data_IF_053296254988
#
_entry.id   IF_053296254988
#
_cell.length_a   1.000
_cell.length_b   1.000
_cell.length_c   1.000
_cell.angle_alpha   90.00
_cell.angle_beta   90.00
_cell.angle_gamma   90.00
#
_symmetry.space_group_name_H-M   'P 1'
#
loop_
_entity.id
_entity.type
_entity.pdbx_description
1 polymer ?
#
# COMPACT_ATOMS: atom_id res chain seq x y z
N UNK A 1 -2.47 -57.38 -50.76
CA UNK A 1 -3.60 -57.54 -49.40
C UNK A 1 -3.32 -58.05 -48.31
N UNK A 2 -2.64 -57.42 -47.18
CA UNK A 2 -2.59 -58.05 -45.84
C UNK A 2 -2.37 -57.11 -45.28
N UNK A 3 -2.83 -57.17 -44.24
CA UNK A 3 -3.33 -56.52 -42.76
C UNK A 3 -1.68 -56.31 -42.08
N UNK A 4 -1.66 -54.77 -41.21
CA UNK A 4 -0.74 -54.38 -40.57
C UNK A 4 -1.91 -55.19 -39.36
N UNK A 5 -0.97 -55.74 -37.80
CA UNK A 5 -0.91 -54.98 -36.69
C UNK A 5 -0.43 -55.32 -35.61
N UNK A 6 0.48 -54.07 -34.87
CA UNK A 6 0.77 -54.19 -33.31
C UNK A 6 2.59 -53.89 -32.86
N UNK A 7 2.69 -53.30 -32.44
CA UNK A 7 3.17 -52.71 -31.22
C UNK A 7 4.35 -53.95 -30.48
N UNK A 8 5.28 -53.81 -29.86
CA UNK A 8 5.89 -53.88 -28.68
C UNK A 8 7.10 -52.39 -28.47
N UNK A 9 6.71 -52.48 -26.85
CA UNK A 9 7.99 -50.98 -26.44
C UNK A 9 9.07 -51.57 -26.43
N UNK A 10 10.30 -50.26 -26.02
CA UNK A 10 11.28 -50.59 -26.24
C UNK A 10 11.33 -48.93 -24.86
N UNK A 11 12.58 -50.17 -23.86
CA UNK A 11 12.42 -49.53 -22.50
C UNK A 11 13.74 -48.42 -22.47
N UNK A 12 13.95 -47.35 -21.93
CA UNK A 12 14.81 -46.47 -21.57
C UNK A 12 14.77 -46.05 -20.52
N UNK A 13 16.28 -46.78 -20.41
CA UNK A 13 17.03 -46.70 -18.47
C UNK A 13 18.58 -45.68 -18.95
N UNK A 14 18.31 -44.68 -18.32
CA UNK A 14 19.48 -44.52 -17.67
C UNK A 14 19.43 -42.90 -16.96
N UNK A 15 19.75 -42.47 -15.52
CA UNK A 15 19.94 -41.71 -14.82
C UNK A 15 21.14 -40.58 -15.64
N UNK A 16 20.63 -39.32 -15.50
CA UNK A 16 21.97 -38.20 -15.63
C UNK A 16 21.18 -37.25 -14.46
N UNK A 17 22.59 -37.61 -13.21
CA UNK A 17 22.19 -36.33 -12.83
C UNK A 17 23.44 -35.08 -13.19
N UNK A 18 22.97 -34.14 -13.74
CA UNK A 18 23.91 -32.97 -14.10
C UNK A 18 23.56 -31.09 -13.01
N UNK A 19 23.97 -31.69 -12.15
CA UNK A 19 24.09 -30.46 -11.05
C UNK A 19 24.65 -29.30 -12.56
N UNK A 20 24.59 -28.36 -12.40
CA UNK A 20 24.70 -26.66 -12.39
C UNK A 20 23.51 -25.67 -13.27
N UNK A 21 23.67 -24.37 -12.53
CA UNK A 21 23.58 -23.19 -13.61
C UNK A 21 21.66 -23.55 -13.46
N UNK A 22 20.91 -22.24 -13.07
CA UNK A 22 21.63 -20.75 -13.08
C UNK A 22 21.24 -20.46 -11.14
N UNK A 23 21.84 -19.65 -10.45
CA UNK A 23 22.16 -18.74 -9.90
C UNK A 23 21.43 -17.58 -10.55
N UNK A 24 19.81 -17.40 -10.83
CA UNK A 24 19.09 -16.47 -10.93
C UNK A 24 19.42 -15.95 -9.26
N UNK A 25 20.37 -15.18 -9.02
CA UNK A 25 21.08 -13.47 -9.42
C UNK A 25 19.70 -12.98 -8.85
N UNK A 26 19.97 -12.19 -7.82
CA UNK A 26 19.52 -11.59 -7.30
C UNK A 26 19.05 -10.20 -7.52
N UNK A 27 17.93 -9.87 -8.25
CA UNK A 27 17.10 -9.34 -9.16
C UNK A 27 17.13 -8.34 -8.02
N UNK A 28 18.13 -7.11 -8.32
CA UNK A 28 17.70 -5.93 -8.15
C UNK A 28 16.35 -5.32 -8.99
N UNK A 29 15.24 -5.70 -9.17
CA UNK A 29 14.37 -5.21 -10.06
C UNK A 29 13.43 -5.36 -9.15
N UNK A 30 12.94 -4.68 -7.62
CA UNK A 30 12.34 -4.85 -7.16
C UNK A 30 10.92 -3.47 -6.60
N UNK A 31 11.36 -2.41 -6.91
CA UNK A 31 10.33 -1.40 -6.65
C UNK A 31 9.62 -0.48 -7.14
N UNK A 32 9.95 -0.57 -8.97
CA UNK A 32 9.34 0.31 -9.63
C UNK A 32 7.63 -0.87 -10.36
N UNK A 33 8.35 -1.37 -10.29
CA UNK A 33 7.08 -3.06 -10.78
C UNK A 33 5.62 -2.78 -9.69
N UNK A 34 6.86 -2.96 -8.31
CA UNK A 34 5.21 -2.66 -7.25
C UNK A 34 4.59 -1.80 -7.05
N UNK A 35 5.08 -0.70 -7.00
CA UNK A 35 4.43 0.84 -7.38
C UNK A 35 3.47 1.09 -7.97
N UNK A 36 3.82 0.35 -9.65
CA UNK A 36 3.45 0.62 -10.57
C UNK A 36 1.62 -0.26 -10.57
N UNK A 37 2.04 -1.47 -9.93
CA UNK A 37 1.17 -2.70 -9.95
C UNK A 37 0.05 -2.09 -8.49
N UNK A 38 0.99 -1.73 -7.27
CA UNK A 38 -0.35 -1.35 -6.51
C UNK A 38 -0.65 0.23 -6.76
N UNK A 39 -0.20 1.30 -7.71
CA UNK A 39 -0.93 2.68 -8.16
C UNK A 39 -1.91 1.77 -9.17
N UNK A 40 -1.81 1.13 -10.12
CA UNK A 40 -2.84 0.07 -10.58
C UNK A 40 -4.32 0.22 -10.39
N UNK A 41 -4.15 -1.12 -8.84
CA UNK A 41 -4.80 -1.47 -7.92
C UNK A 41 -5.64 -0.65 -7.72
N UNK A 42 -4.84 0.87 -6.90
CA UNK A 42 -5.79 1.76 -6.18
C UNK A 42 -6.53 2.20 -7.17
N UNK A 43 -6.27 2.40 -8.42
CA UNK A 43 -6.69 3.45 -9.53
C UNK A 43 -8.18 2.34 -9.89
N UNK A 44 -7.83 0.86 -10.12
CA UNK A 44 -8.84 0.03 -10.32
C UNK A 44 -10.14 -0.01 -9.16
N UNK A 45 -9.39 0.24 -7.84
CA UNK A 45 -10.97 0.10 -6.61
C UNK A 45 -11.19 1.68 -6.89
N UNK A 46 -10.78 2.52 -7.28
CA UNK A 46 -11.21 4.29 -7.17
C UNK A 46 -12.53 3.91 -8.44
N UNK A 47 -12.84 3.48 -9.08
CA UNK A 47 -13.41 2.99 -10.48
C UNK A 47 -14.60 1.91 -9.72
N UNK A 48 -14.75 1.65 -9.10
CA UNK A 48 -15.98 1.25 -8.43
C UNK A 48 -17.04 2.37 -7.90
N UNK A 49 -18.15 1.89 -8.40
CA UNK A 49 -19.59 2.55 -8.27
C UNK A 49 -20.14 2.54 -6.56
N UNK A 50 -19.18 1.64 -5.85
CA UNK A 50 -19.98 1.63 -4.59
C UNK A 50 -19.11 1.63 -3.35
N UNK A 51 -18.18 3.01 -3.40
CA UNK A 51 -17.56 3.42 -2.67
C UNK A 51 -17.99 4.56 -2.05
N UNK A 52 -17.92 4.46 -0.30
CA UNK A 52 -18.72 5.60 0.45
C UNK A 52 -17.58 6.41 0.86
N UNK A 53 -16.68 6.19 0.88
CA UNK A 53 -15.56 7.05 1.28
C UNK A 53 -14.12 6.69 0.77
N UNK A 54 -13.37 7.79 0.69
CA UNK A 54 -11.96 7.63 0.31
C UNK A 54 -11.25 8.96 0.87
N UNK A 55 -9.59 8.27 1.43
CA UNK A 55 -8.93 8.86 2.07
C UNK A 55 -7.31 8.53 1.09
N UNK A 56 -7.09 9.65 0.35
CA UNK A 56 -5.55 10.01 -0.63
C UNK A 56 -4.73 10.86 0.03
N UNK A 57 -3.45 10.33 0.32
CA UNK A 57 -2.19 10.93 0.47
C UNK A 57 -1.66 10.69 -0.93
N UNK A 58 -0.83 11.93 -1.18
CA UNK A 58 0.31 11.97 -2.58
C UNK A 58 1.32 12.34 -1.99
N UNK A 59 2.71 11.87 -1.79
CA UNK A 59 3.94 12.22 -2.09
C UNK A 59 4.29 12.81 -3.24
N UNK A 60 4.79 14.28 -3.30
CA UNK A 60 5.37 14.85 -4.66
C UNK A 60 6.59 15.42 -4.03
N UNK A 61 7.71 15.58 -4.32
CA UNK A 61 8.75 16.58 -3.97
C UNK A 61 9.19 16.89 -2.55
N UNK A 62 8.92 16.26 -1.96
CA UNK A 62 9.06 16.01 -0.01
C UNK A 62 7.50 16.42 0.26
N UNK A 63 6.68 16.86 -0.13
CA UNK A 63 5.34 17.68 0.22
C UNK A 63 4.34 16.54 0.25
N UNK A 64 3.35 16.53 0.81
CA UNK A 64 2.23 15.66 1.08
C UNK A 64 1.27 16.06 0.89
N UNK A 65 0.38 16.19 0.15
CA UNK A 65 -0.95 16.80 0.17
C UNK A 65 -2.19 15.35 0.09
N UNK A 66 -3.05 15.73 1.18
CA UNK A 66 -4.30 15.10 1.56
C UNK A 66 -5.62 15.13 1.37
N UNK A 67 -6.41 14.35 0.80
CA UNK A 67 -7.75 15.00 0.16
C UNK A 67 -8.75 13.59 1.34
N UNK A 68 -9.81 13.89 1.31
CA UNK A 68 -10.75 13.21 1.91
C UNK A 68 -12.00 13.94 2.05
N UNK A 69 -13.01 12.39 1.02
CA UNK A 69 -14.19 12.76 0.55
C UNK A 69 -14.86 11.35 1.23
N UNK A 70 -16.15 11.71 1.85
CA UNK A 70 -17.20 10.91 2.14
C UNK A 70 -18.54 11.09 1.75
N UNK A 71 -19.55 10.12 0.98
CA UNK A 71 -20.45 10.35 1.21
C UNK A 71 -21.75 10.24 2.26
N UNK A 72 -21.94 11.17 2.52
CA UNK A 72 -22.88 11.99 3.67
C UNK A 72 -24.04 10.69 3.63
N UNK A 73 -24.07 9.84 3.68
CA UNK A 73 -25.87 9.71 4.07
C UNK A 73 -26.29 10.28 5.56
N UNK A 74 -27.53 10.72 6.08
CA UNK A 74 -28.04 11.04 6.93
C UNK A 74 -27.69 10.81 8.00
N UNK A 75 -26.38 9.70 8.37
CA UNK A 75 -25.99 8.86 9.45
C UNK A 75 -24.67 9.66 9.93
N UNK A 76 -24.60 10.83 10.75
CA UNK A 76 -23.70 10.68 11.34
C UNK A 76 -22.87 9.85 12.15
N UNK A 77 -23.31 9.04 12.79
CA UNK A 77 -22.70 8.08 13.64
C UNK A 77 -21.76 7.07 12.66
N UNK A 78 -22.71 6.72 12.09
CA UNK A 78 -21.83 6.02 11.13
C UNK A 78 -20.27 6.43 10.37
N UNK A 79 -20.73 7.81 9.87
CA UNK A 79 -19.76 8.78 9.60
C UNK A 79 -18.49 8.65 10.39
N UNK A 80 -18.65 9.52 11.63
CA UNK A 80 -17.46 9.21 12.45
C UNK A 80 -17.05 7.80 12.91
N UNK A 81 -17.52 6.51 12.88
CA UNK A 81 -17.04 4.97 12.98
C UNK A 81 -16.35 4.34 11.66
N UNK A 82 -16.87 5.20 10.52
CA UNK A 82 -15.95 5.07 9.01
C UNK A 82 -14.27 5.77 9.18
N UNK A 83 -14.46 6.97 9.19
CA UNK A 83 -13.42 8.14 9.82
C UNK A 83 -12.19 7.45 10.62
N UNK A 84 -13.11 6.69 11.82
CA UNK A 84 -12.09 5.98 12.76
C UNK A 84 -11.92 4.74 12.05
N UNK A 85 -12.12 3.56 11.45
CA UNK A 85 -11.71 2.47 10.81
C UNK A 85 -10.43 2.97 9.90
N UNK A 86 -10.92 4.04 8.92
CA UNK A 86 -9.93 4.71 8.23
C UNK A 86 -8.57 5.08 8.64
N UNK A 87 -9.00 6.03 9.84
CA UNK A 87 -7.53 5.64 10.20
C UNK A 87 -6.90 4.54 11.01
N UNK A 88 -7.62 3.61 11.68
CA UNK A 88 -6.95 2.86 12.20
C UNK A 88 -5.94 1.89 11.20
N UNK A 89 -7.10 1.90 9.99
CA UNK A 89 -6.07 1.00 8.61
C UNK A 89 -4.72 1.78 8.38
N UNK A 90 -5.03 3.44 8.36
CA UNK A 90 -3.65 3.76 8.34
C UNK A 90 -2.73 3.69 8.92
N UNK A 91 -3.54 4.06 10.39
CA UNK A 91 -2.13 3.48 11.26
C UNK A 91 -1.30 2.15 11.32
N UNK A 92 -2.14 0.89 11.18
CA UNK A 92 -1.59 -0.01 10.69
C UNK A 92 -0.73 -0.11 10.02
N UNK A 93 -0.78 0.32 9.00
CA UNK A 93 0.20 0.93 7.48
C UNK A 93 1.33 0.84 7.96
N UNK A 94 1.11 1.95 8.55
CA UNK A 94 2.54 3.20 9.05
C UNK A 94 3.24 1.94 10.28
N UNK A 95 2.51 1.93 11.07
CA UNK A 95 3.53 1.00 12.08
C UNK A 95 3.87 -0.43 11.00
N UNK A 96 3.56 -1.11 10.33
CA UNK A 96 3.74 -2.52 9.39
C UNK A 96 5.59 -1.73 8.75
N UNK A 97 5.57 -0.56 8.21
CA UNK A 97 6.46 -0.24 7.26
C UNK A 97 7.49 0.60 8.37
N UNK A 98 7.10 1.29 9.76
CA UNK A 98 8.06 1.31 10.34
C UNK A 98 8.64 0.92 11.46
N UNK A 99 8.20 -0.57 11.23
CA UNK A 99 8.26 -2.14 12.43
C UNK A 99 8.08 -1.38 13.83
N UNK A 100 7.32 -0.75 14.41
CA UNK A 100 6.19 -0.28 15.47
C UNK A 100 5.07 -0.62 15.70
N UNK A 101 4.90 -0.89 17.19
CA UNK A 101 3.52 -0.88 17.47
C UNK A 101 2.66 -0.14 17.09
N UNK A 102 1.23 -0.31 16.63
CA UNK A 102 0.20 0.90 15.84
C UNK A 102 -0.14 1.44 17.06
N UNK A 103 0.33 1.52 18.25
CA UNK A 103 0.05 2.50 19.91
C UNK A 103 1.05 3.01 19.31
N UNK A 104 2.17 3.04 19.04
CA UNK A 104 3.01 4.28 19.33
C UNK A 104 3.21 4.85 17.97
N UNK A 105 2.70 4.65 16.82
CA UNK A 105 2.40 5.53 15.62
C UNK A 105 1.37 6.81 16.38
N UNK A 106 0.01 5.57 16.80
CA UNK A 106 -1.13 6.42 16.94
C UNK A 106 -0.53 8.06 18.31
N UNK A 107 0.35 7.71 19.25
CA UNK A 107 0.85 8.58 20.49
C UNK A 107 2.13 9.41 19.67
N UNK A 108 2.52 9.40 18.32
CA UNK A 108 3.58 10.08 17.88
C UNK A 108 2.65 11.34 17.20
N UNK A 109 1.62 10.44 16.28
CA UNK A 109 0.95 11.27 15.41
C UNK A 109 -0.07 12.21 15.97
N UNK A 110 -0.89 11.95 17.69
CA UNK A 110 -1.39 12.65 18.20
C UNK A 110 -0.26 13.91 18.93
N UNK A 111 0.62 13.42 19.23
CA UNK A 111 1.89 14.50 19.51
C UNK A 111 2.19 15.47 18.63
N UNK A 112 2.18 15.19 17.44
CA UNK A 112 2.59 16.05 16.07
C UNK A 112 1.37 16.89 15.95
N UNK A 113 0.06 15.83 16.09
CA UNK A 113 -0.97 17.11 15.50
C UNK A 113 -1.07 18.17 17.01
N UNK A 114 -0.79 18.14 17.83
CA UNK A 114 -0.93 18.97 18.89
C UNK A 114 0.10 20.18 19.03
N UNK A 115 1.02 19.79 18.09
CA UNK A 115 2.72 20.49 17.57
C UNK A 115 2.02 22.03 16.55
N UNK A 116 1.16 21.47 15.62
CA UNK A 116 0.88 21.73 14.38
C UNK A 116 -0.27 23.25 14.48
N UNK A 117 -0.86 22.94 16.01
CA UNK A 117 -1.61 23.46 16.38
C UNK A 117 -0.98 24.79 17.37
N UNK A 118 0.30 24.83 17.77
CA UNK A 118 1.07 25.97 18.31
C UNK A 118 1.53 26.65 16.92
N UNK A 119 1.01 27.39 16.43
CA UNK A 119 1.17 28.31 15.12
C UNK A 119 1.35 29.48 16.79
N UNK A 120 2.16 30.22 16.55
CA UNK A 120 2.58 31.30 17.59
C UNK A 120 1.93 32.53 17.09
N UNK A 121 0.75 33.17 17.40
CA UNK A 121 -0.01 33.95 16.97
C UNK A 121 0.98 35.28 17.76
N UNK A 122 1.84 35.42 17.60
CA UNK A 122 3.36 36.35 18.61
C UNK A 122 3.27 37.57 17.03
N UNK A 123 2.24 38.49 16.50
CA UNK A 123 2.49 38.86 15.69
C UNK A 123 2.49 39.90 16.40
N UNK A 124 2.73 40.52 17.81
CA UNK A 124 2.58 42.19 18.54
C UNK A 124 3.81 42.12 19.23
N UNK A 125 5.43 42.11 18.65
CA UNK A 125 6.68 42.25 18.84
C UNK A 125 7.15 42.73 17.38
N UNK A 126 6.73 43.53 16.94
CA UNK A 126 7.45 44.62 15.50
C UNK A 126 8.09 45.57 16.25
N UNK A 127 8.85 45.85 16.57
CA UNK A 127 9.05 47.94 17.30
C UNK A 127 8.55 48.29 16.49
N UNK A 128 7.82 49.71 16.34
CA UNK A 128 7.61 50.89 15.65
C UNK A 128 9.00 51.22 15.64
N UNK A 129 9.62 51.94 14.82
CA UNK A 129 11.04 52.22 14.87
C UNK A 129 10.30 53.48 13.87
#
# INVERSE_FOLDING_TARGET
>A
MSDDPASDESVSKAAGDDDRSAAAGGADAPASDDFEAELARARDLLDGDDIDAVHVGVVRDGEVDTTFAQRTDDDPEGAGLRALALLAAHVRLVAGEAGVEPSTVAGDAATLAGQVEQIPTDTEQIPDE
#
